data_IF_096305805435
#
_entry.id   IF_096305805435
#
_cell.length_a   1.000
_cell.length_b   1.000
_cell.length_c   1.000
_cell.angle_alpha   90.00
_cell.angle_beta   90.00
_cell.angle_gamma   90.00
#
_symmetry.space_group_name_H-M   'P 1'
#
loop_
_entity.id
_entity.type
_entity.pdbx_description
1 polymer ?
#
# COMPACT_ATOMS: atom_id res chain seq x y z
N UNK A 1 -37.00 -9.87 -0.92
CA UNK A 1 -35.88 -9.38 -1.17
C UNK A 1 -34.95 -10.43 -1.93
N UNK A 2 -35.52 -11.36 -2.89
CA UNK A 2 -34.73 -12.51 -3.87
C UNK A 2 -34.32 -12.26 -5.06
N UNK A 3 -35.50 -10.99 -5.56
CA UNK A 3 -35.51 -10.85 -6.63
C UNK A 3 -34.11 -10.14 -7.41
N UNK A 4 -33.35 -9.65 -6.44
CA UNK A 4 -31.98 -8.89 -7.06
C UNK A 4 -30.82 -9.57 -7.62
N UNK A 5 -31.56 -11.13 -7.40
CA UNK A 5 -30.62 -12.53 -7.62
C UNK A 5 -31.06 -12.53 -9.11
N UNK A 6 -32.28 -12.51 -9.44
CA UNK A 6 -32.36 -12.68 -10.38
C UNK A 6 -32.00 -11.43 -11.76
N UNK A 7 -31.56 -10.59 -11.66
CA UNK A 7 -30.71 -9.84 -12.28
C UNK A 7 -29.22 -9.24 -12.27
N UNK A 8 -28.95 -10.00 -11.01
CA UNK A 8 -27.43 -9.57 -10.62
C UNK A 8 -27.49 -11.27 -10.70
N UNK A 9 -26.05 -11.62 -11.74
CA UNK A 9 -25.62 -12.81 -11.83
C UNK A 9 -24.98 -13.26 -10.11
N UNK A 10 -25.04 -14.04 -9.66
CA UNK A 10 -24.19 -14.24 -8.01
C UNK A 10 -23.04 -14.07 -7.86
N UNK A 11 -22.46 -14.81 -8.70
CA UNK A 11 -20.94 -14.74 -9.16
C UNK A 11 -20.83 -13.50 -9.99
N UNK A 12 -20.85 -12.82 -10.11
CA UNK A 12 -20.44 -11.17 -10.95
C UNK A 12 -20.50 -10.33 -9.79
N UNK A 13 -21.72 -10.32 -8.83
CA UNK A 13 -22.20 -9.83 -7.88
C UNK A 13 -20.43 -10.01 -6.47
N UNK A 14 -20.55 -11.10 -6.20
CA UNK A 14 -19.57 -11.39 -5.40
C UNK A 14 -18.18 -11.27 -6.00
N UNK A 15 -18.06 -11.36 -7.38
CA UNK A 15 -16.45 -10.78 -7.71
C UNK A 15 -16.34 -9.79 -8.09
N UNK A 16 -17.24 -9.45 -8.42
CA UNK A 16 -17.05 -7.37 -8.38
C UNK A 16 -17.06 -6.95 -7.19
N UNK A 17 -17.26 -7.39 -6.03
CA UNK A 17 -17.23 -6.99 -4.57
C UNK A 17 -16.16 -7.00 -4.48
N UNK A 18 -15.46 -8.53 -4.23
CA UNK A 18 -14.57 -8.70 -4.11
C UNK A 18 -12.65 -8.16 -4.43
N UNK A 19 -13.16 -7.89 -6.00
CA UNK A 19 -12.08 -7.10 -6.77
C UNK A 19 -12.15 -5.78 -6.38
N UNK A 20 -13.32 -5.47 -5.99
CA UNK A 20 -13.17 -3.74 -6.13
C UNK A 20 -12.53 -3.46 -4.76
N UNK A 21 -12.73 -4.22 -3.35
CA UNK A 21 -11.97 -4.33 -1.74
C UNK A 21 -10.99 -4.64 -2.37
N UNK A 22 -9.95 -5.49 -3.09
CA UNK A 22 -9.14 -5.97 -3.40
C UNK A 22 -7.93 -4.92 -3.71
N UNK A 23 -8.32 -4.45 -4.92
CA UNK A 23 -7.72 -3.25 -6.03
C UNK A 23 -7.95 -2.08 -4.69
N UNK A 24 -8.68 -2.31 -4.08
CA UNK A 24 -8.48 -0.62 -3.26
C UNK A 24 -7.52 -1.00 -2.09
N UNK A 25 -7.97 -2.27 -1.64
CA UNK A 25 -6.75 -2.57 -0.79
C UNK A 25 -5.35 -2.13 -0.92
N UNK A 26 -4.82 -3.22 -2.27
CA UNK A 26 -3.76 -2.97 -2.95
C UNK A 26 -2.75 -1.64 -3.38
N UNK A 27 -4.49 -0.52 -3.83
CA UNK A 27 -3.83 1.02 -3.69
C UNK A 27 -3.23 1.06 -2.66
N UNK A 28 -4.18 1.42 -1.65
CA UNK A 28 -3.56 1.63 -0.37
C UNK A 28 -2.21 1.38 0.10
N UNK A 29 -1.94 -0.49 -0.07
CA UNK A 29 -0.53 -0.59 0.12
C UNK A 29 0.21 -0.05 0.17
N UNK A 30 0.47 -0.46 -2.36
CA UNK A 30 1.03 0.42 -2.56
C UNK A 30 2.16 1.90 -2.71
N UNK A 31 0.73 2.86 -2.19
CA UNK A 31 1.13 3.99 -0.98
C UNK A 31 1.69 4.32 -0.60
N UNK A 32 1.63 2.91 0.32
CA UNK A 32 1.80 3.04 1.72
C UNK A 32 3.78 2.64 2.01
N UNK A 33 3.64 1.71 0.74
CA UNK A 33 5.11 1.24 0.19
C UNK A 33 5.94 2.38 -0.72
N UNK A 34 5.49 3.21 -0.99
CA UNK A 34 5.96 4.01 -1.69
C UNK A 34 6.68 5.18 -1.16
N UNK A 35 5.88 5.74 -0.07
CA UNK A 35 6.27 6.31 0.97
C UNK A 35 7.54 6.32 1.48
N UNK A 36 8.20 6.73 1.65
CA UNK A 36 9.70 6.69 2.65
C UNK A 36 9.87 6.69 3.94
N UNK A 37 8.51 6.75 4.02
CA UNK A 37 8.52 6.95 5.67
C UNK A 37 7.04 5.57 6.37
N UNK A 38 6.73 5.32 4.86
CA UNK A 38 5.91 3.77 6.09
C UNK A 38 6.19 2.68 4.29
N UNK A 39 7.48 2.67 4.32
CA UNK A 39 7.54 1.82 3.54
C UNK A 39 9.13 0.65 4.75
N UNK A 40 7.70 -0.43 5.09
CA UNK A 40 8.39 -1.23 5.95
C UNK A 40 9.36 -2.17 5.38
N UNK A 41 8.85 -2.10 4.11
CA UNK A 41 10.20 -3.41 3.25
C UNK A 41 11.57 -2.40 3.17
N UNK A 42 11.82 -1.59 2.80
CA UNK A 42 13.24 -0.82 2.39
C UNK A 42 13.76 -0.26 3.77
N UNK A 43 13.32 -1.05 4.71
CA UNK A 43 14.00 -0.51 6.07
C UNK A 43 14.09 1.09 6.12
N UNK A 44 15.00 1.64 7.70
CA UNK A 44 14.87 3.16 7.58
C UNK A 44 15.76 3.38 6.56
N UNK A 45 15.45 3.92 5.76
CA UNK A 45 16.41 4.94 4.74
C UNK A 45 16.91 5.95 6.00
N UNK A 46 17.54 5.79 6.95
CA UNK A 46 18.75 6.48 7.53
C UNK A 46 19.43 6.76 6.29
N UNK A 47 19.33 8.04 5.53
CA UNK A 47 20.38 8.78 5.11
C UNK A 47 21.58 9.05 5.84
N UNK A 48 22.81 8.38 5.19
CA UNK A 48 23.80 8.21 6.10
C UNK A 48 24.22 9.28 6.20
N UNK A 49 23.88 9.15 7.92
CA UNK A 49 24.51 10.50 8.65
C UNK A 49 25.37 10.93 8.20
N UNK A 50 25.37 11.98 7.58
CA UNK A 50 26.07 13.07 6.57
C UNK A 50 27.36 12.89 7.57
N UNK A 51 28.38 12.62 7.01
CA UNK A 51 29.66 12.71 8.12
C UNK A 51 29.69 13.24 8.09
N UNK A 52 29.98 13.84 10.11
CA UNK A 52 29.91 15.38 10.35
C UNK A 52 31.66 15.18 9.93
N UNK A 53 31.68 16.84 8.96
CA UNK A 53 32.87 16.67 8.78
C UNK A 53 34.48 16.76 9.76
N UNK A 54 35.09 15.29 9.84
CA UNK A 54 35.96 15.23 10.78
C UNK A 54 36.87 16.81 11.17
N UNK A 55 36.38 16.99 12.51
CA UNK A 55 37.27 18.27 12.97
C UNK A 55 38.89 17.60 12.69
N UNK A 56 39.54 18.77 11.94
CA UNK A 56 41.20 18.10 12.05
C UNK A 56 41.50 18.79 13.53
N UNK A 57 41.84 17.96 14.39
CA UNK A 57 42.57 18.41 15.16
C UNK A 57 43.79 19.03 14.84
N UNK A 58 44.26 20.06 15.38
CA UNK A 58 45.17 20.68 16.20
C UNK A 58 44.56 21.79 17.19
#
# INVERSE_FOLDING_TARGET
MWRIWLIFDPRRALVALFVFLFVLALLIHFILLSTDKFNWLDGPRTPPAAAAPAMPGT
#
